data_IF_981919487433
#
_entry.id   IF_981919487433
#
_cell.length_a   1.000
_cell.length_b   1.000
_cell.length_c   1.000
_cell.angle_alpha   90.00
_cell.angle_beta   90.00
_cell.angle_gamma   90.00
#
_symmetry.space_group_name_H-M   'P 1'
#
loop_
_entity.id
_entity.type
_entity.pdbx_description
1 polymer ?
#
# COMPACT_ATOMS: atom_id res chain seq x y z
N UNK A 1 7.27 76.58 28.06
CA UNK A 1 6.39 76.52 27.42
C UNK A 1 6.04 75.70 26.31
N UNK A 2 4.91 75.58 25.98
CA UNK A 2 4.27 74.32 24.83
C UNK A 2 5.00 75.25 23.46
N UNK A 3 5.07 73.92 22.50
CA UNK A 3 3.74 72.94 21.94
C UNK A 3 4.40 72.05 20.95
N UNK A 4 4.23 71.06 20.43
CA UNK A 4 3.33 69.74 19.71
C UNK A 4 3.29 70.30 18.22
N UNK A 5 3.98 69.35 17.49
CA UNK A 5 3.03 69.15 16.01
C UNK A 5 4.19 68.90 15.02
N UNK A 6 4.22 67.33 14.60
CA UNK A 6 3.28 66.37 14.13
C UNK A 6 2.90 66.87 12.22
N UNK A 7 2.75 66.22 11.34
CA UNK A 7 3.52 64.56 11.07
C UNK A 7 3.56 64.65 8.86
N UNK A 8 3.85 63.69 8.59
CA UNK A 8 3.00 63.06 7.47
C UNK A 8 4.35 63.31 6.11
N UNK A 9 4.90 62.33 5.47
CA UNK A 9 4.35 61.13 4.21
C UNK A 9 4.71 61.68 3.25
N UNK A 10 5.43 60.80 2.74
CA UNK A 10 5.55 59.16 2.16
C UNK A 10 6.04 58.66 0.88
N UNK A 11 5.91 57.20 1.26
CA UNK A 11 6.29 56.62 -0.85
C UNK A 11 7.60 56.69 -1.02
N UNK A 12 7.93 55.92 -0.41
CA UNK A 12 9.28 54.64 -1.51
C UNK A 12 8.72 53.87 -2.15
N UNK A 13 8.44 54.27 -3.52
CA UNK A 13 8.28 53.16 -4.57
C UNK A 13 9.32 52.17 -5.32
N UNK A 14 9.44 50.97 -4.88
CA UNK A 14 10.62 50.17 -5.52
C UNK A 14 9.09 48.78 -5.86
N UNK A 15 9.59 48.86 -7.56
CA UNK A 15 9.08 47.74 -8.06
C UNK A 15 9.77 46.91 -8.48
N UNK A 16 9.51 45.71 -8.22
CA UNK A 16 9.65 44.85 -8.92
C UNK A 16 11.06 43.62 -8.71
N UNK A 17 10.88 42.44 -7.80
CA UNK A 17 11.73 41.20 -8.21
C UNK A 17 10.74 40.53 -7.19
N UNK A 18 9.61 39.59 -8.44
CA UNK A 18 8.88 38.40 -7.25
C UNK A 18 10.00 37.26 -7.43
N UNK A 19 10.91 36.95 -6.31
CA UNK A 19 11.17 35.76 -6.00
C UNK A 19 10.21 34.43 -5.80
N UNK A 20 9.74 33.97 -6.55
CA UNK A 20 8.91 32.94 -6.08
C UNK A 20 9.90 31.44 -6.09
N UNK A 21 10.58 31.49 -4.62
CA UNK A 21 11.05 30.50 -4.14
C UNK A 21 9.95 29.42 -3.49
N UNK A 22 9.92 28.63 -4.62
CA UNK A 22 9.23 27.26 -4.10
C UNK A 22 9.57 27.04 -2.90
N UNK A 23 7.80 26.60 -2.06
CA UNK A 23 8.03 25.84 -0.97
C UNK A 23 8.27 24.38 -1.71
N UNK A 24 9.38 24.09 -1.30
CA UNK A 24 10.02 22.66 -1.06
C UNK A 24 8.85 21.96 -0.46
N UNK A 25 8.29 21.39 -0.12
CA UNK A 25 7.26 20.83 1.00
C UNK A 25 8.61 20.13 1.65
N UNK A 26 9.24 19.98 2.82
CA UNK A 26 9.88 19.08 3.51
C UNK A 26 8.70 19.28 4.42
N UNK A 27 8.02 18.27 4.23
CA UNK A 27 7.19 17.28 5.31
C UNK A 27 8.43 16.99 5.56
N UNK A 28 8.31 16.94 7.43
CA UNK A 28 9.53 16.14 8.11
C UNK A 28 9.46 14.73 7.05
N UNK A 29 10.67 14.68 6.50
CA UNK A 29 10.94 13.32 5.97
C UNK A 29 11.45 12.81 7.76
N UNK A 30 10.98 11.58 8.00
CA UNK A 30 11.31 11.02 9.59
C UNK A 30 12.65 10.59 9.41
N UNK A 31 13.67 11.49 9.92
CA UNK A 31 14.89 11.49 10.20
C UNK A 31 14.81 11.72 11.80
N UNK A 32 14.13 11.06 12.35
CA UNK A 32 14.07 11.00 13.37
C UNK A 32 13.69 8.71 13.70
N UNK A 33 14.36 8.13 12.96
CA UNK A 33 14.16 6.55 13.85
C UNK A 33 15.26 6.17 13.95
N UNK A 34 16.11 6.40 14.76
CA UNK A 34 17.14 5.84 15.38
C UNK A 34 17.56 5.30 16.58
N UNK A 35 16.50 5.26 17.69
CA UNK A 35 15.83 4.92 18.82
C UNK A 35 14.74 4.32 18.95
N UNK A 36 14.05 4.51 18.58
CA UNK A 36 12.26 3.92 18.47
C UNK A 36 12.14 2.82 18.40
N UNK A 37 11.51 1.77 19.57
CA UNK A 37 10.84 0.27 19.02
C UNK A 37 10.67 -0.13 17.33
N UNK A 38 11.04 -1.05 17.05
CA UNK A 38 11.06 -1.69 15.55
C UNK A 38 9.44 -1.45 15.55
N UNK A 39 8.24 -1.60 16.52
CA UNK A 39 7.52 -2.29 16.23
C UNK A 39 6.41 -0.60 15.78
N UNK A 40 7.45 0.86 16.60
CA UNK A 40 6.64 1.84 16.63
C UNK A 40 7.23 2.16 15.31
N UNK A 41 7.98 2.56 14.42
CA UNK A 41 9.04 2.33 13.30
C UNK A 41 7.91 2.04 12.17
N UNK A 42 7.48 0.70 12.79
CA UNK A 42 6.24 0.43 11.67
C UNK A 42 5.27 1.24 11.46
N UNK A 43 5.03 1.72 12.58
CA UNK A 43 3.33 2.60 12.96
C UNK A 43 3.39 3.67 12.06
N UNK A 44 5.08 4.53 12.11
CA UNK A 44 5.46 5.23 11.52
C UNK A 44 5.66 5.50 9.89
N UNK A 45 5.91 3.84 9.61
CA UNK A 45 6.89 3.84 7.97
C UNK A 45 5.92 3.58 7.49
N UNK A 46 4.53 2.70 7.86
CA UNK A 46 3.77 1.91 6.97
C UNK A 46 3.16 2.80 6.26
N UNK A 47 2.20 3.78 7.17
CA UNK A 47 1.52 4.71 6.36
C UNK A 47 1.95 5.41 5.18
N UNK A 48 3.11 5.68 4.67
CA UNK A 48 3.91 6.36 3.89
C UNK A 48 4.64 5.20 2.86
N UNK A 49 3.80 3.84 2.91
CA UNK A 49 4.49 2.97 2.34
C UNK A 49 6.36 2.28 2.31
N UNK A 50 6.37 2.86 3.59
CA UNK A 50 8.36 2.24 3.62
C UNK A 50 9.07 3.01 2.84
N UNK A 51 8.98 4.38 3.01
CA UNK A 51 9.90 5.10 2.40
C UNK A 51 11.55 4.89 2.42
N UNK A 52 12.40 5.42 1.91
CA UNK A 52 13.97 5.88 2.50
C UNK A 52 14.52 5.58 3.77
N UNK A 53 15.39 4.72 4.58
CA UNK A 53 15.44 4.22 5.51
C UNK A 53 14.55 3.78 6.87
N UNK A 54 13.05 3.28 5.91
CA UNK A 54 12.29 2.13 6.84
C UNK A 54 12.43 1.06 6.15
N UNK A 55 13.49 0.52 5.37
CA UNK A 55 13.86 -0.92 5.37
C UNK A 55 13.62 -1.90 6.27
N UNK A 56 14.66 -1.57 7.27
CA UNK A 56 14.38 -1.83 8.27
C UNK A 56 12.99 -2.64 9.06
N UNK A 57 12.54 -1.48 9.32
CA UNK A 57 10.71 -1.36 9.96
C UNK A 57 10.35 -2.52 9.17
N UNK A 58 10.08 -2.50 7.43
CA UNK A 58 9.63 -3.13 6.55
C UNK A 58 10.13 -4.73 6.64
N UNK A 59 11.20 -5.27 7.00
CA UNK A 59 11.76 -6.55 7.14
C UNK A 59 11.26 -6.51 8.16
N UNK A 60 11.26 -6.14 9.80
CA UNK A 60 10.66 -6.44 10.99
C UNK A 60 8.89 -6.81 10.60
N UNK A 61 8.26 -5.86 9.81
CA UNK A 61 7.38 -6.39 9.73
C UNK A 61 6.80 -7.66 8.94
N UNK A 62 7.49 -8.05 7.93
CA UNK A 62 7.66 -9.32 7.27
C UNK A 62 7.89 -10.32 8.19
N UNK A 63 9.16 -9.82 9.25
CA UNK A 63 9.14 -11.18 9.45
C UNK A 63 7.99 -11.47 10.89
N UNK A 64 7.64 -10.76 11.34
CA UNK A 64 6.52 -11.24 12.35
C UNK A 64 5.66 -11.59 11.16
N UNK A 65 4.75 -11.39 10.55
CA UNK A 65 3.69 -11.74 9.53
C UNK A 65 4.52 -13.22 9.05
N UNK A 66 5.61 -14.07 8.78
CA UNK A 66 6.06 -14.74 8.52
C UNK A 66 6.00 -15.73 9.93
N UNK A 67 6.11 -15.35 11.44
CA UNK A 67 5.93 -15.78 12.42
C UNK A 67 4.51 -15.94 12.42
N UNK A 68 3.59 -15.45 11.76
CA UNK A 68 1.80 -15.69 12.53
C UNK A 68 1.67 -14.58 13.17
N UNK A 69 2.52 -13.93 13.43
CA UNK A 69 2.14 -12.60 14.31
C UNK A 69 1.22 -11.47 13.81
N UNK A 70 0.77 -10.33 14.48
CA UNK A 70 0.25 -9.09 14.10
C UNK A 70 1.44 -8.60 13.17
N UNK A 71 0.73 -7.53 12.23
CA UNK A 71 2.26 -6.67 11.51
C UNK A 71 2.80 -6.14 12.13
N UNK A 72 2.10 -5.64 13.31
CA UNK A 72 2.23 -4.75 14.48
C UNK A 72 2.61 -5.01 15.76
N UNK A 73 3.06 -5.19 16.85
CA UNK A 73 3.80 -5.47 17.96
C UNK A 73 3.58 -4.64 18.98
N UNK A 74 4.50 -4.17 20.21
CA UNK A 74 4.23 -3.26 21.19
C UNK A 74 5.17 -2.37 20.69
N UNK A 75 4.82 -1.00 20.57
CA UNK A 75 4.96 0.19 20.59
C UNK A 75 4.57 0.99 21.79
N UNK A 76 6.19 1.28 22.45
CA UNK A 76 6.00 2.34 23.92
C UNK A 76 6.52 3.43 23.61
N UNK A 77 5.64 4.68 23.86
CA UNK A 77 6.05 5.92 24.21
C UNK A 77 6.85 6.23 25.42
N UNK A 78 7.53 7.21 25.20
CA UNK A 78 8.42 8.12 25.94
C UNK A 78 8.51 7.60 27.79
N UNK A 79 7.16 7.60 27.86
CA UNK A 79 6.69 7.61 29.11
C UNK A 79 6.22 5.91 29.68
N UNK A 80 6.61 5.30 29.05
CA UNK A 80 6.30 4.07 28.84
C UNK A 80 5.13 3.38 28.89
N UNK A 81 3.98 3.83 28.67
CA UNK A 81 2.84 3.98 28.00
C UNK A 81 2.60 3.14 26.65
N UNK A 82 1.91 2.06 26.20
CA UNK A 82 1.65 1.67 24.82
C UNK A 82 1.27 2.76 24.27
N UNK A 83 1.49 3.07 22.96
CA UNK A 83 1.17 3.77 22.01
C UNK A 83 -0.32 3.12 21.36
N UNK A 84 -1.57 3.43 21.38
CA UNK A 84 -2.84 3.03 21.23
C UNK A 84 -3.28 3.80 20.46
N UNK A 85 -3.14 4.68 20.03
CA UNK A 85 -4.26 5.75 18.53
C UNK A 85 -3.64 5.34 17.05
N UNK A 86 -3.86 4.18 16.86
CA UNK A 86 -4.01 3.80 15.94
C UNK A 86 -5.10 2.27 16.00
N UNK A 87 -5.68 2.45 14.29
CA UNK A 87 -6.37 1.21 14.21
C UNK A 87 -5.77 0.23 12.97
N UNK A 88 -5.88 -1.18 12.84
CA UNK A 88 -4.88 -1.73 12.17
C UNK A 88 -5.90 -2.96 11.53
N UNK A 89 -6.59 -2.95 10.72
CA UNK A 89 -7.45 -3.78 9.87
C UNK A 89 -6.27 -4.61 8.84
N UNK A 90 -5.83 -5.67 9.00
CA UNK A 90 -5.18 -6.88 8.16
C UNK A 90 -5.66 -8.03 7.33
N UNK A 91 -5.38 -8.26 6.12
CA UNK A 91 -6.13 -9.75 5.99
C UNK A 91 -4.97 -10.93 5.48
N UNK A 92 -4.72 -11.99 5.59
CA UNK A 92 -3.73 -12.93 4.66
C UNK A 92 -4.21 -13.21 3.22
N UNK A 93 -4.04 -13.61 2.28
CA UNK A 93 -4.82 -13.32 1.34
C UNK A 93 -4.20 -15.19 0.41
N UNK A 94 -4.96 -15.94 0.54
CA UNK A 94 -4.68 -17.27 0.19
C UNK A 94 -4.32 -17.22 -1.53
N UNK A 95 -3.59 -18.34 -1.81
CA UNK A 95 -3.55 -18.56 -3.68
C UNK A 95 -4.50 -19.03 -3.66
N UNK A 96 -5.60 -19.92 -3.15
CA UNK A 96 -6.92 -20.30 -3.87
C UNK A 96 -8.04 -18.71 -4.00
N UNK A 97 -7.44 -17.50 -3.23
CA UNK A 97 -8.20 -16.46 -3.86
C UNK A 97 -7.90 -15.98 -4.91
N UNK A 98 -8.82 -15.37 -5.80
CA UNK A 98 -8.69 -14.33 -6.70
C UNK A 98 -7.92 -12.66 -6.52
N UNK A 99 -8.04 -12.21 -4.26
CA UNK A 99 -7.95 -11.31 -4.14
C UNK A 99 -6.26 -11.17 -3.71
N UNK A 100 -5.49 -12.41 -3.36
CA UNK A 100 -4.29 -12.85 -3.52
C UNK A 100 -3.07 -12.57 -4.90
N UNK A 101 -3.87 -11.99 -5.58
CA UNK A 101 -3.45 -11.70 -7.25
C UNK A 101 -3.45 -10.47 -7.53
N UNK A 102 -2.38 -9.86 -8.37
CA UNK A 102 -2.83 -8.52 -8.98
C UNK A 102 -2.04 -8.35 -10.24
N UNK A 103 -2.86 -7.67 -10.93
CA UNK A 103 -3.04 -7.52 -12.60
C UNK A 103 -1.82 -6.42 -12.95
N UNK A 104 -1.59 -6.24 -14.31
CA UNK A 104 -0.98 -4.81 -14.55
C UNK A 104 -2.98 -4.18 -14.95
N UNK A 105 -2.50 -2.57 -14.65
CA UNK A 105 -4.24 -1.72 -14.35
C UNK A 105 -4.93 -1.95 -15.71
N UNK A 106 -4.22 -2.39 -17.14
CA UNK A 106 -4.91 -2.71 -18.12
C UNK A 106 -5.12 -4.10 -18.48
N UNK A 107 -4.54 -4.80 -17.63
CA UNK A 107 -5.06 -6.41 -17.94
C UNK A 107 -6.13 -7.08 -17.02
N UNK A 108 -7.13 -7.97 -17.21
CA UNK A 108 -7.95 -8.43 -16.56
C UNK A 108 -7.02 -10.32 -16.07
N UNK A 109 -7.62 -10.23 -14.46
CA UNK A 109 -7.28 -11.68 -13.77
C UNK A 109 -7.94 -12.88 -14.27
N UNK A 110 -7.61 -13.78 -14.90
CA UNK A 110 -8.12 -15.01 -15.13
C UNK A 110 -7.87 -15.83 -13.61
N UNK A 111 -8.60 -16.48 -12.97
CA UNK A 111 -8.29 -17.24 -11.71
C UNK A 111 -9.50 -18.23 -12.07
N UNK A 112 -8.50 -19.45 -11.73
CA UNK A 112 -9.08 -20.84 -11.30
C UNK A 112 -8.67 -21.12 -10.69
N UNK A 113 -9.65 -21.79 -9.13
CA UNK A 113 -8.85 -22.61 -7.98
C UNK A 113 -9.53 -23.85 -8.32
N UNK A 114 -9.09 -24.99 -8.60
CA UNK A 114 -9.94 -26.33 -8.98
C UNK A 114 -9.22 -27.19 -7.73
N UNK A 115 -10.03 -28.16 -6.72
CA UNK A 115 -9.77 -29.08 -5.82
C UNK A 115 -9.00 -30.42 -6.63
N UNK A 116 -8.30 -31.10 -6.37
CA UNK A 116 -7.90 -32.37 -7.15
C UNK A 116 -9.20 -33.24 -6.14
N UNK A 117 -9.91 -34.02 -7.23
CA UNK A 117 -10.79 -35.00 -6.72
C UNK A 117 -9.80 -36.50 -6.11
N UNK A 118 -9.37 -36.49 -4.67
CA UNK A 118 -8.56 -37.32 -4.09
C UNK A 118 -7.93 -37.11 -3.28
N UNK A 119 -7.28 -35.33 -3.05
CA UNK A 119 -6.33 -34.88 -2.13
C UNK A 119 -6.54 -33.86 -2.07
N UNK A 120 -6.15 -32.96 -0.60
CA UNK A 120 -6.67 -31.58 -0.63
C UNK A 120 -5.79 -31.03 -0.98
N UNK A 121 -5.05 -30.82 -1.81
CA UNK A 121 -4.91 -30.10 -3.08
C UNK A 121 -5.21 -29.10 -3.75
N UNK A 122 -5.00 -28.22 -3.92
CA UNK A 122 -5.51 -27.17 -4.85
C UNK A 122 -4.43 -26.93 -6.29
N UNK A 123 -5.06 -27.01 -7.11
CA UNK A 123 -4.33 -26.33 -8.74
C UNK A 123 -5.05 -25.03 -8.53
N UNK A 124 -4.07 -24.12 -8.35
CA UNK A 124 -4.43 -23.09 -8.86
C UNK A 124 -3.46 -22.46 -10.29
N UNK A 125 -4.42 -21.81 -11.19
CA UNK A 125 -4.37 -21.46 -12.65
C UNK A 125 -4.67 -19.96 -12.53
N UNK A 126 -3.59 -19.05 -12.50
CA UNK A 126 -3.54 -17.66 -12.57
C UNK A 126 -2.75 -16.85 -13.82
N UNK A 127 -3.41 -15.86 -14.60
CA UNK A 127 -2.70 -15.10 -15.64
C UNK A 127 -3.18 -13.99 -16.04
N UNK A 128 -2.76 -12.87 -16.22
CA UNK A 128 -3.47 -11.58 -16.54
C UNK A 128 -3.01 -11.41 -18.31
N UNK A 129 -4.35 -11.21 -19.03
CA UNK A 129 -4.63 -10.66 -20.24
C UNK A 129 -5.60 -9.92 -20.57
N UNK A 130 -5.43 -9.49 -22.06
CA UNK A 130 -5.86 -8.27 -22.21
C UNK A 130 -7.38 -8.70 -22.65
N UNK A 131 -7.49 -9.50 -23.80
CA UNK A 131 -9.00 -10.02 -23.85
C UNK A 131 -9.15 -11.48 -24.20
N UNK A 132 -10.88 -12.05 -24.32
CA UNK A 132 -10.73 -13.16 -23.83
C UNK A 132 -11.50 -12.98 -24.97
N UNK A 133 -11.69 -14.19 -25.94
CA UNK A 133 -12.98 -14.52 -27.21
C UNK A 133 -12.67 -15.97 -26.92
N UNK A 134 -14.70 -16.11 -27.09
CA UNK A 134 -14.82 -17.77 -27.63
C UNK A 134 -15.39 -18.03 -28.69
N UNK A 135 -14.94 -19.79 -28.62
CA UNK A 135 -15.39 -20.27 -30.26
C UNK A 135 -15.69 -20.97 -29.56
N UNK A 136 -16.89 -20.89 -30.86
CA UNK A 136 -17.95 -22.47 -30.36
C UNK A 136 -17.60 -22.88 -32.23
N UNK A 137 -16.85 -24.45 -31.80
CA UNK A 137 -16.71 -25.14 -33.00
C UNK A 137 -17.66 -26.62 -32.54
N UNK A 138 -17.56 -27.21 -33.63
CA UNK A 138 -17.89 -29.00 -33.67
C UNK A 138 -16.93 -29.78 -33.62
N UNK A 139 -17.29 -30.56 -32.29
CA UNK A 139 -15.97 -31.58 -32.22
C UNK A 139 -16.57 -33.00 -32.70
N UNK A 140 -17.20 -33.43 -33.80
CA UNK A 140 -17.34 -34.62 -34.39
C UNK A 140 -18.57 -35.40 -33.11
N UNK A 141 -17.71 -36.31 -32.28
CA UNK A 141 -18.61 -36.84 -31.61
C UNK A 141 -19.13 -36.56 -30.24
N UNK A 142 -18.44 -34.94 -29.74
CA UNK A 142 -18.65 -34.52 -28.55
C UNK A 142 -19.81 -33.26 -28.64
N UNK A 143 -19.86 -33.11 -29.94
CA UNK A 143 -20.77 -32.09 -30.16
C UNK A 143 -20.39 -30.79 -30.00
N UNK A 144 -21.01 -29.70 -29.94
CA UNK A 144 -20.45 -28.34 -30.12
C UNK A 144 -20.07 -28.20 -28.77
N UNK A 145 -18.39 -27.60 -28.70
CA UNK A 145 -17.43 -27.24 -27.81
C UNK A 145 -17.35 -25.62 -27.77
N UNK A 146 -17.36 -25.31 -26.55
CA UNK A 146 -16.56 -23.61 -27.07
C UNK A 146 -15.51 -23.70 -25.80
N UNK A 147 -14.38 -23.20 -27.11
CA UNK A 147 -13.20 -22.87 -26.63
C UNK A 147 -12.94 -21.49 -26.42
N UNK A 148 -12.08 -20.93 -25.24
CA UNK A 148 -11.77 -19.46 -24.97
C UNK A 148 -10.58 -19.39 -25.08
N UNK A 149 -10.21 -18.77 -25.74
CA UNK A 149 -8.60 -18.19 -26.17
C UNK A 149 -8.39 -16.50 -25.63
N UNK A 150 -7.39 -16.91 -24.73
CA UNK A 150 -6.93 -15.58 -24.28
C UNK A 150 -5.21 -14.50 -25.04
N UNK A 151 -5.84 -13.31 -25.05
CA UNK A 151 -4.60 -12.84 -25.62
C UNK A 151 -3.37 -12.16 -24.83
N UNK A 152 -1.98 -11.87 -25.00
CA UNK A 152 -1.12 -11.06 -24.41
C UNK A 152 -0.96 -11.31 -22.72
N UNK A 153 -1.01 -12.78 -22.90
CA UNK A 153 -1.07 -13.84 -21.24
C UNK A 153 0.14 -12.91 -20.71
N UNK A 154 0.30 -12.52 -19.48
CA UNK A 154 1.13 -12.11 -18.18
C UNK A 154 1.30 -12.74 -17.31
N UNK A 155 1.98 -12.88 -16.30
CA UNK A 155 2.21 -13.66 -15.26
C UNK A 155 1.88 -12.05 -14.23
N UNK A 156 0.81 -12.36 -12.74
CA UNK A 156 0.20 -11.74 -12.40
C UNK A 156 1.54 -11.88 -10.82
N UNK A 157 1.39 -10.69 -10.32
CA UNK A 157 2.14 -10.57 -9.00
C UNK A 157 1.08 -10.82 -7.83
N UNK A 158 2.06 -11.70 -7.02
CA UNK A 158 1.45 -12.09 -5.79
C UNK A 158 1.41 -11.45 -4.45
N UNK A 159 0.02 -10.74 -3.74
CA UNK A 159 -0.05 -9.75 -2.94
C UNK A 159 -0.61 -10.89 -1.72
N UNK A 160 -0.04 -11.62 -0.61
CA UNK A 160 -0.60 -12.81 0.26
C UNK A 160 -0.75 -11.83 1.82
N UNK A 161 -0.45 -10.64 1.36
CA UNK A 161 -1.18 -9.43 2.78
C UNK A 161 -1.28 -8.57 2.55
N UNK A 162 -2.73 -8.49 2.53
CA UNK A 162 -3.40 -6.93 3.03
C UNK A 162 -3.58 -6.19 4.21
N UNK A 163 -2.95 -5.07 4.22
CA UNK A 163 -3.03 -4.17 5.58
C UNK A 163 -3.52 -2.79 5.26
N UNK A 164 -4.63 -2.00 6.05
CA UNK A 164 -4.94 -0.82 6.22
C UNK A 164 -4.68 -0.28 7.49
N UNK A 165 -4.22 0.85 7.60
CA UNK A 165 -3.91 1.06 8.67
C UNK A 165 -3.92 2.64 9.21
N UNK A 166 -5.22 2.92 10.25
CA UNK A 166 -5.31 4.47 10.48
C UNK A 166 -4.94 5.25 11.72
N UNK A 167 -4.18 6.37 11.67
CA UNK A 167 -3.28 6.41 12.84
C UNK A 167 -4.64 7.90 13.20
N UNK A 168 -3.91 8.01 14.65
CA UNK A 168 -5.57 8.57 15.20
C UNK A 168 -6.93 8.83 14.86
N UNK A 169 -7.21 7.48 15.18
CA UNK A 169 -8.72 7.41 14.33
C UNK A 169 -9.83 8.36 15.10
N UNK A 170 -10.82 8.99 14.10
CA UNK A 170 -11.58 10.17 15.11
C UNK A 170 -11.65 11.20 15.03
N UNK A 171 -10.09 11.72 15.10
CA UNK A 171 -9.37 12.67 15.14
C UNK A 171 -8.97 13.72 14.24
N UNK A 172 -8.86 14.97 14.75
CA UNK A 172 -8.44 15.97 13.32
C UNK A 172 -7.34 16.09 12.27
N UNK A 173 -6.63 14.48 13.35
CA UNK A 173 -5.52 14.67 12.80
C UNK A 173 -5.13 12.96 12.13
N UNK A 174 -6.49 12.49 11.99
CA UNK A 174 -6.83 11.03 11.47
C UNK A 174 -6.02 11.14 9.93
N UNK A 175 -5.10 10.24 9.73
CA UNK A 175 -4.52 9.59 8.67
C UNK A 175 -4.92 8.25 8.32
N UNK A 176 -5.35 8.15 7.07
CA UNK A 176 -5.35 6.72 6.07
C UNK A 176 -5.20 6.69 4.61
N UNK A 177 -4.71 5.66 5.05
CA UNK A 177 -3.87 5.52 3.08
C UNK A 177 -4.25 4.16 1.90
N UNK A 178 -5.60 4.03 2.83
CA UNK A 178 -6.27 2.41 1.91
C UNK A 178 -5.51 1.77 2.61
N UNK A 179 -6.14 0.52 1.79
CA UNK A 179 -5.33 -1.22 1.40
C UNK A 179 -4.16 -0.25 0.97
N UNK A 180 -3.01 -1.66 1.81
CA UNK A 180 -1.42 -1.41 1.13
C UNK A 180 -1.72 -3.13 0.96
N UNK A 181 -0.55 -3.28 -0.05
CA UNK A 181 -0.62 -4.67 -0.14
C UNK A 181 0.82 -5.24 -0.37
N UNK A 182 0.78 -6.46 0.65
CA UNK A 182 2.42 -6.90 0.50
C UNK A 182 2.41 -8.36 -0.33
N UNK A 183 4.19 -8.58 -0.79
CA UNK A 183 3.99 -10.28 -1.10
C UNK A 183 5.05 -10.10 0.24
N UNK A 184 4.39 -11.22 1.26
CA UNK A 184 5.77 -12.01 1.81
C UNK A 184 7.04 -12.38 1.55
N UNK A 185 7.07 -12.75 0.80
CA UNK A 185 8.14 -13.81 0.30
C UNK A 185 7.80 -15.59 -0.21
N UNK A 186 6.89 -15.26 0.21
CA UNK A 186 6.24 -16.65 -0.53
C UNK A 186 6.52 -16.64 -2.55
N UNK A 187 6.82 -15.49 -2.87
CA UNK A 187 6.65 -15.93 -3.99
C UNK A 187 7.34 -14.32 -4.86
N UNK A 188 7.99 -13.44 -4.22
CA UNK A 188 8.62 -12.15 -4.92
C UNK A 188 8.41 -11.22 -5.80
N UNK A 189 7.74 -10.22 -5.29
CA UNK A 189 8.27 -8.40 -5.46
C UNK A 189 6.58 -7.82 -4.47
N UNK A 190 7.64 -6.75 -3.77
CA UNK A 190 6.17 -5.83 -2.95
C UNK A 190 6.52 -4.65 -3.61
N UNK A 191 4.94 -4.52 -4.32
CA UNK A 191 4.29 -2.80 -5.30
C UNK A 191 3.47 -2.68 -3.53
N UNK A 192 3.45 -1.78 -2.99
CA UNK A 192 2.42 -0.99 -2.35
C UNK A 192 1.74 -0.71 -3.80
N UNK A 193 0.09 -0.97 -3.39
CA UNK A 193 -0.42 -0.56 -4.69
C UNK A 193 -1.88 -0.08 -4.00
N UNK A 194 -2.00 1.27 -4.16
CA UNK A 194 -3.32 2.19 -3.42
C UNK A 194 -4.29 2.05 -3.87
N UNK A 195 -5.40 1.98 -3.50
CA UNK A 195 -6.87 1.60 -3.92
C UNK A 195 -7.71 2.83 -3.27
N UNK A 196 -7.36 3.67 -4.17
CA UNK A 196 -8.32 5.04 -4.45
C UNK A 196 -9.61 4.53 -4.10
#
# INVERSE_FOLDING_TARGET
MLRLTRILSASFAYTSAAAITALAGIGPAPAMAQNYDMDCKVILCMPAGFPGGCGDAFDHMIDRLRDGKSPIGFCSMSNGDAYDRYDIDYRMQSATSPEGWDCPADKTLYHRASQNDGFQNYTVNTFCYDSAYEQRGWTGADGYTTTTTYTNKTRPERTDFWVNLTLEPGTPEEFTQGWQKFDTGRGSLVRVQYTE
#
